data_IF_739742328091
#
_entry.id   IF_739742328091
#
_cell.length_a   1.000
_cell.length_b   1.000
_cell.length_c   1.000
_cell.angle_alpha   90.00
_cell.angle_beta   90.00
_cell.angle_gamma   90.00
#
_symmetry.space_group_name_H-M   'P 1'
#
loop_
_entity.id
_entity.type
_entity.pdbx_description
1 polymer ?
#
# COMPACT_ATOMS: atom_id res chain seq x y z
N UNK A 1 15.03 7.33 8.00
CA UNK A 1 15.15 7.94 6.01
C UNK A 1 13.84 6.99 6.54
N UNK A 2 13.17 7.60 5.20
CA UNK A 2 11.90 7.70 4.46
C UNK A 2 12.04 6.31 3.69
N UNK A 3 10.50 5.15 4.25
CA UNK A 3 10.15 3.99 3.70
C UNK A 3 10.12 4.55 1.95
N UNK A 4 10.39 3.41 1.41
CA UNK A 4 10.09 2.78 0.04
C UNK A 4 8.38 3.01 -0.37
N UNK A 5 8.15 3.55 -1.76
CA UNK A 5 7.10 2.81 -2.19
C UNK A 5 6.73 1.90 -1.74
N UNK A 6 7.30 0.70 -2.40
CA UNK A 6 7.06 -0.75 -2.00
C UNK A 6 7.09 -1.17 -1.08
N UNK A 7 7.96 -0.35 0.45
CA UNK A 7 7.94 -1.10 2.16
C UNK A 7 6.55 -0.37 2.10
N UNK A 8 5.81 0.72 1.45
CA UNK A 8 4.98 1.36 1.83
C UNK A 8 3.32 0.30 1.37
N UNK A 9 3.74 -0.37 0.19
CA UNK A 9 3.01 -1.21 -0.39
C UNK A 9 2.53 -2.55 1.01
N UNK A 10 4.05 -3.23 1.05
CA UNK A 10 4.48 -4.17 1.71
C UNK A 10 3.46 -4.26 3.27
N UNK A 11 3.40 -2.91 3.88
CA UNK A 11 3.28 -2.45 5.60
C UNK A 11 1.28 -2.61 4.98
N UNK A 12 0.71 -1.82 4.02
CA UNK A 12 -0.77 -2.17 3.86
C UNK A 12 -1.16 -3.51 3.23
N UNK A 13 -0.38 -4.06 2.76
CA UNK A 13 -0.96 -5.99 2.10
C UNK A 13 -1.29 -6.63 3.42
N UNK A 14 0.20 -6.87 4.51
CA UNK A 14 0.52 -7.21 5.59
C UNK A 14 -0.66 -6.78 6.57
N UNK A 15 -1.10 -5.88 6.63
CA UNK A 15 -2.32 -5.20 7.56
C UNK A 15 -3.54 -5.80 6.95
N UNK A 16 -3.89 -5.89 5.50
CA UNK A 16 -5.15 -6.18 5.15
C UNK A 16 -5.36 -7.60 4.77
N UNK A 17 -3.86 -8.26 4.98
CA UNK A 17 -3.72 -10.01 4.78
C UNK A 17 -4.37 -10.42 6.32
N UNK A 18 -3.71 -9.56 7.28
CA UNK A 18 -4.02 -9.55 8.92
C UNK A 18 -5.98 -9.44 9.18
N UNK A 19 -6.16 -8.25 8.33
CA UNK A 19 -6.97 -7.88 8.55
C UNK A 19 -8.93 -8.92 7.85
N UNK A 20 -8.24 -8.70 6.96
CA UNK A 20 -9.27 -10.00 6.09
C UNK A 20 -9.71 -11.38 6.60
N UNK A 21 -8.82 -11.64 7.62
CA UNK A 21 -8.93 -13.08 8.18
C UNK A 21 -10.01 -13.41 9.36
N UNK A 22 -10.13 -11.49 9.62
CA UNK A 22 -11.14 -11.48 10.85
C UNK A 22 -12.32 -10.94 10.66
N UNK A 23 -12.33 -9.86 9.64
CA UNK A 23 -13.33 -9.42 9.23
C UNK A 23 -14.11 -9.41 7.72
N UNK A 24 -15.37 -8.87 7.39
CA UNK A 24 -15.60 -8.42 6.19
C UNK A 24 -14.65 -7.82 5.02
N UNK A 25 -14.66 -8.58 4.01
CA UNK A 25 -13.94 -8.35 3.00
C UNK A 25 -14.70 -6.85 2.30
N UNK A 26 -15.50 -6.66 2.87
CA UNK A 26 -16.95 -5.29 1.87
C UNK A 26 -16.15 -3.96 3.26
N UNK A 27 -15.81 -4.36 4.21
CA UNK A 27 -15.44 -4.00 5.98
C UNK A 27 -13.99 -3.05 5.46
N UNK A 28 -13.12 -4.43 4.78
CA UNK A 28 -12.16 -3.94 4.89
C UNK A 28 -11.68 -3.11 3.35
N UNK A 29 -12.84 -3.00 2.40
CA UNK A 29 -12.56 -2.42 1.52
C UNK A 29 -12.63 -1.00 1.60
N UNK A 30 -13.67 -0.62 2.78
CA UNK A 30 -13.93 0.43 3.01
C UNK A 30 -12.79 1.15 3.59
N UNK A 31 -12.33 0.53 4.95
CA UNK A 31 -11.17 0.71 5.80
C UNK A 31 -10.20 1.73 4.84
N UNK A 32 -9.81 0.41 3.40
CA UNK A 32 -8.37 0.84 3.00
C UNK A 32 -8.84 2.10 2.25
N UNK A 33 -10.00 2.37 1.87
CA UNK A 33 -10.04 3.96 1.18
C UNK A 33 -9.69 5.10 2.11
N UNK A 34 -9.65 4.99 3.25
CA UNK A 34 -9.54 5.78 4.31
C UNK A 34 -8.31 6.03 5.49
N UNK A 35 -7.70 5.20 5.34
CA UNK A 35 -6.53 5.25 6.17
C UNK A 35 -4.88 5.23 5.24
N UNK A 36 -3.86 5.78 5.61
CA UNK A 36 -2.29 5.46 5.42
C UNK A 36 -2.11 4.50 6.73
N UNK A 37 -1.63 3.28 6.10
CA UNK A 37 -0.80 2.66 7.22
C UNK A 37 0.98 2.98 7.55
N UNK A 38 0.67 3.73 8.54
CA UNK A 38 2.18 3.24 9.35
C UNK A 38 3.02 2.69 9.42
N UNK A 39 2.72 2.08 10.14
CA UNK A 39 3.24 1.31 11.33
C UNK A 39 2.66 -0.44 11.36
N UNK A 40 2.29 -1.62 11.12
CA UNK A 40 1.68 -2.47 11.94
C UNK A 40 2.58 -3.94 12.05
N UNK A 41 2.79 -3.72 13.33
CA UNK A 41 3.05 -4.58 14.22
C UNK A 41 2.52 -6.40 14.98
N UNK A 42 2.47 -7.54 14.30
CA UNK A 42 1.92 -8.17 15.04
C UNK A 42 2.41 -8.46 16.32
N UNK A 43 3.86 -8.40 16.29
CA UNK A 43 4.75 -8.91 17.55
C UNK A 43 4.65 -7.43 19.00
N UNK A 44 4.40 -6.39 18.64
CA UNK A 44 4.45 -5.53 19.34
C UNK A 44 2.98 -5.19 19.78
N UNK A 45 1.89 -5.77 19.03
CA UNK A 45 0.80 -5.08 18.86
C UNK A 45 0.43 -3.79 18.75
N UNK A 46 0.71 -3.05 17.84
CA UNK A 46 0.59 -1.96 17.69
C UNK A 46 0.20 -1.72 16.18
N UNK A 47 -0.84 -0.61 16.00
CA UNK A 47 -0.90 -0.33 14.88
C UNK A 47 -0.91 1.49 14.51
N UNK A 48 -0.07 1.89 13.81
CA UNK A 48 0.10 3.23 13.45
C UNK A 48 -0.41 3.95 12.28
N UNK A 49 -1.16 4.59 12.14
CA UNK A 49 -2.13 5.64 10.95
C UNK A 49 -2.61 6.53 11.05
N UNK A 50 -1.68 7.27 9.63
CA UNK A 50 -2.44 8.51 9.44
C UNK A 50 -3.75 8.68 9.00
N UNK A 51 -4.76 9.50 9.01
CA UNK A 51 -6.32 9.37 8.64
C UNK A 51 -6.40 10.95 8.77
N UNK A 52 -7.69 11.49 8.07
CA UNK A 52 -7.99 13.03 7.59
C UNK A 52 -8.96 13.28 9.42
N UNK A 53 -9.93 12.46 9.21
CA UNK A 53 -11.06 12.23 10.22
C UNK A 53 -11.28 10.36 11.11
N UNK A 54 -10.65 11.07 12.59
CA UNK A 54 -10.54 10.03 13.50
C UNK A 54 -11.94 9.16 13.15
N UNK A 55 -13.02 9.84 13.02
CA UNK A 55 -14.24 8.83 13.00
C UNK A 55 -14.33 8.58 11.17
N UNK A 56 -13.61 8.46 10.76
CA UNK A 56 -13.84 7.67 9.20
C UNK A 56 -14.48 6.49 8.89
N UNK A 57 -15.19 6.57 7.38
CA UNK A 57 -16.24 5.48 7.71
C UNK A 57 -15.56 4.08 7.88
N UNK A 58 -15.45 3.56 8.42
CA UNK A 58 -15.14 1.93 8.92
C UNK A 58 -14.40 2.16 10.54
N UNK A 59 -14.21 3.29 10.71
CA UNK A 59 -13.37 3.41 11.95
C UNK A 59 -13.77 2.55 13.05
N UNK A 60 -15.25 2.88 13.60
CA UNK A 60 -15.79 1.97 14.77
C UNK A 60 -15.43 0.90 14.96
N UNK A 61 -15.39 -0.14 13.35
CA UNK A 61 -15.36 -1.49 13.38
C UNK A 61 -13.91 -2.00 13.32
N UNK A 62 -13.25 -1.06 13.20
CA UNK A 62 -11.61 -0.85 13.31
C UNK A 62 -11.13 -1.33 14.40
N UNK A 63 -11.67 -0.14 15.24
CA UNK A 63 -11.07 -0.11 16.39
C UNK A 63 -12.03 -0.52 17.59
N UNK A 64 -13.69 -1.34 17.19
CA UNK A 64 -13.89 -2.35 18.30
C UNK A 64 -12.98 -3.58 18.29
N UNK A 65 -12.37 -3.75 16.90
CA UNK A 65 -11.93 -5.70 16.40
C UNK A 65 -10.46 -5.15 17.33
N UNK A 66 -10.27 -3.77 17.04
CA UNK A 66 -8.34 -4.16 17.45
C UNK A 66 -8.00 -3.44 18.35
N UNK A 67 -9.12 -2.80 19.56
CA UNK A 67 -8.48 -1.93 20.49
C UNK A 67 -7.94 -2.67 21.97
N UNK A 68 -8.48 -4.05 21.79
CA UNK A 68 -8.00 -5.30 23.60
C UNK A 68 -6.99 -5.37 22.80
N UNK A 69 -6.62 -5.94 21.66
CA UNK A 69 -4.98 -6.49 21.85
C UNK A 69 -4.28 -5.35 21.04
N UNK A 70 -4.87 -4.38 20.23
CA UNK A 70 -3.39 -3.56 19.86
C UNK A 70 -3.52 -1.99 20.71
N UNK A 71 -2.47 -1.30 20.11
CA UNK A 71 -2.51 -0.20 20.45
C UNK A 71 -2.68 0.52 19.26
N UNK A 72 -3.53 1.46 19.17
CA UNK A 72 -3.66 2.11 17.99
C UNK A 72 -3.42 3.62 17.66
N UNK A 73 -2.31 4.12 17.00
CA UNK A 73 -1.92 5.40 17.28
C UNK A 73 -2.40 5.89 15.76
N UNK A 74 -3.07 6.92 16.30
CA UNK A 74 -3.36 7.80 14.93
C UNK A 74 -2.65 9.09 15.04
N UNK A 75 -2.39 9.88 13.48
CA UNK A 75 -2.06 11.03 13.44
C UNK A 75 -3.07 11.66 12.31
N UNK A 76 -3.40 12.87 12.73
CA UNK A 76 -4.30 13.43 12.09
C UNK A 76 -3.98 14.16 10.95
N UNK A 77 -3.95 14.01 9.49
CA UNK A 77 -3.18 14.73 8.76
C UNK A 77 -4.94 15.45 7.70
N UNK A 78 -4.24 16.52 7.14
CA UNK A 78 -5.57 17.09 6.27
C UNK A 78 -5.52 16.09 4.63
N UNK A 79 -4.69 15.88 4.70
CA UNK A 79 -4.88 15.10 3.23
C UNK A 79 -3.68 12.94 3.82
N UNK A 80 -4.38 12.34 3.37
CA UNK A 80 -3.57 11.23 3.51
C UNK A 80 -3.39 10.65 1.80
N UNK A 81 -2.36 9.43 1.88
CA UNK A 81 -2.01 8.95 0.86
C UNK A 81 -2.70 7.39 0.82
N UNK A 82 -3.92 7.08 0.38
CA UNK A 82 -4.11 5.60 0.32
C UNK A 82 -3.58 4.56 -0.38
N UNK A 83 -3.66 3.76 -0.12
CA UNK A 83 -3.13 1.86 -0.73
C UNK A 83 -3.07 2.69 -2.40
N UNK A 84 -4.39 2.95 -3.03
CA UNK A 84 -4.22 2.67 -4.28
C UNK A 84 -3.43 3.60 -4.93
N UNK A 85 -3.45 4.82 -4.06
CA UNK A 85 -2.31 6.14 -4.64
C UNK A 85 -0.97 5.65 -4.50
N UNK A 86 -0.84 5.02 -3.45
CA UNK A 86 0.77 4.32 -3.54
C UNK A 86 1.09 3.59 -4.73
N UNK A 87 0.13 2.25 -4.64
CA UNK A 87 0.34 1.51 -6.06
C UNK A 87 0.50 2.53 -7.06
N UNK A 88 -0.06 3.22 -7.19
CA UNK A 88 -0.26 4.83 -8.71
C UNK A 88 1.33 5.18 -8.72
N UNK A 89 1.93 5.34 -7.74
CA UNK A 89 2.80 6.38 -7.70
C UNK A 89 4.13 5.11 -7.88
N UNK A 90 4.19 3.92 -7.33
CA UNK A 90 4.83 3.30 -7.30
C UNK A 90 5.17 2.54 -8.82
N UNK A 91 3.68 2.46 -9.36
CA UNK A 91 4.17 1.95 -11.01
C UNK A 91 4.51 3.16 -11.44
N UNK A 92 4.57 4.35 -11.61
CA UNK A 92 5.31 5.11 -12.69
C UNK A 92 6.56 5.30 -12.18
N UNK A 93 6.88 4.87 -10.87
CA UNK A 93 8.23 4.89 -10.67
C UNK A 93 8.70 3.70 -11.23
N UNK A 94 8.22 2.57 -11.60
CA UNK A 94 8.87 1.45 -12.25
C UNK A 94 8.65 1.73 -13.83
N UNK A 95 7.89 2.42 -14.38
CA UNK A 95 7.66 3.33 -15.60
C UNK A 95 8.98 3.80 -15.94
N UNK A 96 9.10 5.01 -15.22
CA UNK A 96 10.57 5.62 -15.06
C UNK A 96 11.64 4.70 -15.50
N UNK A 97 12.37 3.78 -14.67
CA UNK A 97 13.13 3.02 -14.57
C UNK A 97 13.55 2.63 -15.69
N UNK A 98 11.97 2.14 -15.69
CA UNK A 98 12.31 0.93 -17.30
C UNK A 98 12.58 1.97 -18.14
N UNK A 99 11.92 2.71 -18.39
CA UNK A 99 12.16 3.75 -19.75
C UNK A 99 13.91 4.59 -19.78
N UNK A 100 14.42 3.84 -18.83
CA UNK A 100 16.17 4.44 -18.50
C UNK A 100 16.98 3.27 -18.95
N UNK A 101 16.28 2.14 -19.21
CA UNK A 101 17.48 1.17 -19.48
C UNK A 101 17.61 1.10 -20.69
N UNK A 102 19.04 0.13 -21.08
CA UNK A 102 20.06 0.74 -22.37
C UNK A 102 18.56 -0.16 -23.54
N UNK A 103 18.05 -0.89 -22.90
CA UNK A 103 16.93 -2.05 -24.00
C UNK A 103 16.06 -1.05 -23.87
N UNK A 104 15.28 -0.21 -23.96
CA UNK A 104 14.14 0.66 -23.81
C UNK A 104 14.82 1.90 -24.89
N UNK A 105 16.15 2.12 -24.42
CA UNK A 105 16.77 3.11 -25.57
C UNK A 105 17.38 2.27 -26.89
N UNK A 106 17.38 1.30 -26.93
CA UNK A 106 17.19 0.65 -28.34
C UNK A 106 15.92 0.56 -28.69
N UNK A 107 14.93 0.57 -28.45
CA UNK A 107 13.73 0.94 -29.04
C UNK A 107 13.15 2.13 -29.36
N UNK A 108 13.54 3.27 -28.60
CA UNK A 108 13.72 4.25 -28.88
C UNK A 108 14.31 4.83 -30.40
N UNK A 109 15.51 4.20 -30.42
CA UNK A 109 16.61 4.76 -31.54
C UNK A 109 15.82 3.98 -32.45
N UNK A 110 14.35 3.33 -32.84
CA UNK A 110 13.90 2.63 -33.55
C UNK A 110 12.59 3.32 -33.90
N UNK A 111 11.83 4.03 -32.77
CA UNK A 111 10.83 4.18 -32.85
C UNK A 111 10.94 5.12 -31.72
N UNK A 112 10.81 6.58 -31.82
CA UNK A 112 11.23 7.71 -30.94
C UNK A 112 10.31 7.74 -30.39
N UNK A 113 8.74 7.64 -30.91
CA UNK A 113 7.54 7.89 -29.79
C UNK A 113 6.88 6.61 -28.96
N UNK A 114 7.78 5.77 -29.23
CA UNK A 114 7.57 5.07 -28.27
C UNK A 114 7.72 5.41 -26.37
N UNK A 115 6.52 4.59 -25.69
CA UNK A 115 6.40 4.74 -24.40
C UNK A 115 5.73 3.57 -23.80
N UNK A 116 6.19 4.01 -22.51
CA UNK A 116 5.44 2.53 -21.97
C UNK A 116 4.43 3.13 -21.00
N UNK A 117 3.34 2.32 -21.07
CA UNK A 117 1.56 2.57 -20.72
C UNK A 117 1.69 1.92 -19.71
N UNK A 118 2.19 0.37 -19.30
CA UNK A 118 1.71 -0.29 -18.22
C UNK A 118 2.77 -0.85 -18.05
N UNK A 119 2.93 -1.20 -16.93
CA UNK A 119 4.04 -2.69 -15.91
C UNK A 119 3.09 -3.68 -14.97
N UNK A 120 3.47 -4.75 -15.37
CA UNK A 120 2.79 -5.39 -14.51
C UNK A 120 4.41 -5.85 -13.68
N UNK A 121 4.52 -6.14 -12.66
CA UNK A 121 5.47 -6.83 -11.69
C UNK A 121 5.16 -8.62 -11.33
N UNK A 122 5.53 -9.34 -11.89
CA UNK A 122 5.55 -10.56 -11.56
C UNK A 122 5.12 -11.20 -9.97
N UNK A 123 4.59 -11.26 -9.39
CA UNK A 123 4.43 -11.08 -7.61
C UNK A 123 5.32 -12.87 -7.55
N UNK A 124 6.43 -12.74 -6.98
CA UNK A 124 6.67 -13.98 -6.38
C UNK A 124 6.07 -14.78 -5.45
N UNK A 125 5.30 -15.86 -5.85
CA UNK A 125 4.53 -16.28 -4.66
C UNK A 125 5.36 -16.53 -3.27
N UNK A 126 4.99 -15.91 -2.22
CA UNK A 126 5.68 -16.61 -1.08
C UNK A 126 6.14 -17.60 -0.84
N UNK A 127 5.50 -18.29 -1.30
CA UNK A 127 5.79 -19.55 -1.31
C UNK A 127 6.52 -20.23 -2.09
N UNK A 128 6.55 -19.58 -3.33
CA UNK A 128 6.61 -20.17 -4.14
C UNK A 128 7.33 -20.85 -3.82
N UNK A 129 7.46 -20.47 -3.11
CA UNK A 129 7.91 -20.77 -3.15
C UNK A 129 8.48 -21.53 -2.23
N UNK A 130 7.81 -21.85 -2.50
CA UNK A 130 7.84 -22.86 -1.17
C UNK A 130 7.82 -23.23 -1.42
#
# INVERSE_FOLDING_TARGET
SPISLKEKIDIHQKFFQFYGKNFSPLMAGIIIENVEIIDFSEKNKILRLNVSDKNFNGSEELYKNLENDYKIELKLKKEITTLETIKSLYKKELIDQEMKTDEFKKVLAKFPNAKIIDIEELERGDGNDG
#
